data_IF_322273050199
#
_entry.id   IF_322273050199
#
_cell.length_a   1.000
_cell.length_b   1.000
_cell.length_c   1.000
_cell.angle_alpha   90.00
_cell.angle_beta   90.00
_cell.angle_gamma   90.00
#
_symmetry.space_group_name_H-M   'P 1'
#
loop_
_entity.id
_entity.type
_entity.pdbx_description
1 polymer ?
#
# COMPACT_ATOMS: atom_id res chain seq x y z
N UNK A 1 -30.67 -17.02 -22.35
CA UNK A 1 -29.94 -15.19 -21.99
C UNK A 1 -31.22 -14.69 -22.82
N UNK A 2 -31.67 -14.27 -21.32
CA UNK A 2 -32.82 -13.16 -21.90
C UNK A 2 -32.35 -11.58 -22.87
N UNK A 3 -31.97 -11.71 -23.94
CA UNK A 3 -32.08 -9.88 -24.13
C UNK A 3 -32.86 -9.25 -23.30
N UNK A 4 -32.56 -8.04 -22.03
CA UNK A 4 -33.56 -7.12 -21.90
C UNK A 4 -32.76 -6.09 -23.66
N UNK A 5 -34.40 -5.89 -23.99
CA UNK A 5 -34.62 -5.19 -24.77
C UNK A 5 -34.95 -4.13 -24.07
N UNK A 6 -34.74 -2.95 -24.46
CA UNK A 6 -35.04 -1.06 -23.86
C UNK A 6 -36.25 -1.11 -24.92
N UNK A 7 -37.32 -0.55 -24.12
CA UNK A 7 -38.58 -0.28 -24.98
C UNK A 7 -38.61 0.27 -26.47
N UNK A 8 -39.29 -0.30 -27.31
CA UNK A 8 -39.25 0.94 -28.58
C UNK A 8 -39.87 2.69 -28.07
N UNK A 9 -39.28 3.29 -29.18
CA UNK A 9 -39.64 4.52 -29.05
C UNK A 9 -41.05 4.59 -29.66
N UNK A 10 -41.77 5.31 -28.69
CA UNK A 10 -43.01 5.06 -29.39
C UNK A 10 -43.44 7.06 -29.50
N UNK A 11 -44.75 7.10 -30.02
CA UNK A 11 -45.15 8.29 -31.01
C UNK A 11 -45.15 9.28 -29.71
N UNK A 12 -45.33 9.08 -28.19
CA UNK A 12 -45.45 10.15 -27.20
C UNK A 12 -44.41 10.28 -26.00
N UNK A 13 -42.92 10.91 -26.64
CA UNK A 13 -41.77 10.74 -26.27
C UNK A 13 -41.69 10.55 -24.51
N UNK A 14 -42.70 11.19 -23.32
CA UNK A 14 -43.13 11.58 -22.48
C UNK A 14 -43.20 10.10 -21.97
N UNK A 15 -44.37 9.79 -22.80
CA UNK A 15 -44.22 8.28 -21.89
C UNK A 15 -43.23 7.24 -22.27
N UNK A 16 -42.80 7.17 -23.20
CA UNK A 16 -41.52 6.66 -23.72
C UNK A 16 -40.40 6.47 -22.81
N UNK A 17 -40.50 7.87 -22.08
CA UNK A 17 -39.58 8.70 -21.31
C UNK A 17 -39.44 7.86 -20.42
N UNK A 18 -40.64 7.84 -19.43
CA UNK A 18 -41.07 7.19 -18.04
C UNK A 18 -41.24 5.44 -18.30
N UNK A 19 -41.46 4.91 -19.47
CA UNK A 19 -40.96 3.56 -19.55
C UNK A 19 -39.82 3.13 -19.70
N UNK A 20 -38.88 4.30 -19.88
CA UNK A 20 -37.07 3.60 -20.36
C UNK A 20 -36.63 4.25 -18.72
N UNK A 21 -37.36 5.11 -18.10
CA UNK A 21 -36.69 5.71 -16.90
C UNK A 21 -37.23 4.14 -15.78
N UNK A 22 -38.56 3.56 -15.74
CA UNK A 22 -38.73 2.46 -15.25
C UNK A 22 -37.82 0.91 -15.38
N UNK A 23 -37.58 1.17 -16.68
CA UNK A 23 -36.48 0.06 -17.45
C UNK A 23 -35.42 0.32 -16.89
N UNK A 24 -34.52 1.53 -16.66
CA UNK A 24 -33.20 1.51 -16.52
C UNK A 24 -32.98 1.44 -14.94
N UNK A 25 -34.12 2.43 -14.26
CA UNK A 25 -34.29 1.39 -12.67
C UNK A 25 -34.38 -0.03 -12.03
N UNK A 26 -34.93 -0.74 -13.21
CA UNK A 26 -35.45 -2.03 -12.90
C UNK A 26 -33.77 -2.64 -13.30
N UNK A 27 -33.28 -2.54 -13.98
CA UNK A 27 -31.72 -2.88 -14.26
C UNK A 27 -30.16 -2.71 -13.11
N UNK A 28 -30.75 -1.47 -13.36
CA UNK A 28 -29.80 -0.92 -12.00
C UNK A 28 -30.07 -1.62 -10.76
N UNK A 29 -31.16 -1.39 -10.82
CA UNK A 29 -31.96 -2.02 -9.04
C UNK A 29 -30.88 -3.81 -9.28
N UNK A 30 -31.10 -4.59 -10.67
CA UNK A 30 -30.44 -5.84 -10.90
C UNK A 30 -29.29 -5.89 -10.57
N UNK A 31 -28.24 -4.76 -11.02
CA UNK A 31 -27.03 -4.54 -11.13
C UNK A 31 -26.28 -4.35 -10.00
N UNK A 32 -27.13 -3.73 -8.74
CA UNK A 32 -26.63 -3.60 -7.63
C UNK A 32 -26.36 -4.50 -6.38
N UNK A 33 -27.52 -5.16 -6.71
CA UNK A 33 -27.30 -6.59 -5.42
C UNK A 33 -27.29 -8.00 -6.40
N UNK A 34 -26.74 -8.93 -5.07
CA UNK A 34 -26.03 -10.08 -5.68
C UNK A 34 -27.27 -10.41 -4.25
N UNK A 35 -27.99 -11.53 -4.22
CA UNK A 35 -27.92 -12.47 -3.00
C UNK A 35 -27.45 -13.71 -3.45
N UNK A 36 -26.40 -14.28 -1.91
CA UNK A 36 -25.82 -15.13 -1.46
C UNK A 36 -25.41 -16.20 -2.24
N UNK A 37 -26.73 -16.80 -3.71
CA UNK A 37 -26.55 -17.70 -4.08
C UNK A 37 -26.55 -17.53 -5.72
N UNK A 38 -26.26 -16.50 -5.88
CA UNK A 38 -25.91 -16.21 -7.45
C UNK A 38 -24.49 -16.84 -8.00
N UNK A 39 -24.72 -17.79 -9.09
CA UNK A 39 -23.51 -17.92 -9.73
C UNK A 39 -23.06 -16.86 -10.78
N UNK A 40 -21.81 -16.66 -11.56
CA UNK A 40 -21.37 -16.07 -12.23
C UNK A 40 -21.23 -15.82 -13.63
N UNK A 41 -22.61 -16.03 -14.25
CA UNK A 41 -22.60 -16.94 -15.37
C UNK A 41 -21.73 -16.07 -16.65
N UNK A 42 -21.24 -14.88 -16.71
CA UNK A 42 -21.01 -14.01 -17.52
C UNK A 42 -19.77 -13.33 -17.28
N UNK A 43 -18.85 -12.66 -18.07
CA UNK A 43 -17.84 -12.00 -17.63
C UNK A 43 -18.41 -10.29 -17.42
N UNK A 44 -17.89 -9.86 -16.66
CA UNK A 44 -17.96 -8.48 -16.75
C UNK A 44 -19.18 -7.58 -15.91
N UNK A 45 -20.23 -8.63 -15.23
CA UNK A 45 -21.19 -8.54 -14.20
C UNK A 45 -20.42 -7.56 -13.02
N UNK A 46 -21.24 -6.40 -12.57
CA UNK A 46 -20.96 -5.58 -11.60
C UNK A 46 -22.17 -5.56 -10.60
N UNK A 47 -21.76 -5.95 -9.33
CA UNK A 47 -22.45 -6.38 -8.51
C UNK A 47 -22.05 -5.83 -6.81
N UNK A 48 -23.36 -5.33 -6.40
CA UNK A 48 -22.90 -5.15 -4.90
C UNK A 48 -23.00 -6.45 -3.78
N UNK A 49 -21.94 -7.48 -3.26
CA UNK A 49 -22.29 -8.32 -2.91
C UNK A 49 -22.61 -8.37 -1.14
N UNK A 50 -23.76 -8.22 -0.98
CA UNK A 50 -24.79 -7.92 0.24
C UNK A 50 -23.91 -8.68 1.55
N UNK A 51 -23.65 -10.17 1.49
CA UNK A 51 -22.85 -11.28 2.37
C UNK A 51 -21.62 -10.54 2.72
N UNK A 52 -20.66 -10.04 2.01
CA UNK A 52 -19.02 -9.80 1.77
C UNK A 52 -19.15 -8.09 2.44
N UNK A 53 -20.29 -7.67 2.11
CA UNK A 53 -20.36 -5.98 2.12
C UNK A 53 -19.63 -5.20 0.94
N UNK A 54 -19.43 -5.59 -0.15
CA UNK A 54 -18.31 -5.27 -0.79
C UNK A 54 -18.73 -5.27 -2.16
N UNK A 55 -18.13 -4.08 -3.75
CA UNK A 55 -18.68 -4.42 -4.95
C UNK A 55 -17.73 -5.61 -5.50
N UNK A 56 -18.34 -6.33 -6.57
CA UNK A 56 -17.90 -7.71 -6.98
C UNK A 56 -17.78 -7.43 -8.23
N UNK A 57 -17.18 -7.99 -9.16
CA UNK A 57 -16.93 -8.39 -10.93
C UNK A 57 -17.01 -9.65 -11.17
N UNK A 58 -17.48 -9.90 -12.28
CA UNK A 58 -18.03 -11.35 -12.14
C UNK A 58 -16.80 -11.85 -13.03
N UNK A 59 -15.84 -12.93 -13.25
CA UNK A 59 -14.73 -13.12 -13.91
C UNK A 59 -14.51 -14.86 -14.05
N UNK A 60 -14.36 -15.42 -15.14
CA UNK A 60 -14.31 -16.82 -15.10
C UNK A 60 -14.95 -17.62 -14.33
N UNK A 61 -16.67 -17.20 -14.36
CA UNK A 61 -17.09 -17.62 -13.04
C UNK A 61 -17.26 -17.71 -11.70
N UNK A 62 -16.32 -16.72 -11.60
CA UNK A 62 -16.28 -16.59 -10.33
C UNK A 62 -16.70 -15.18 -9.68
N UNK A 63 -17.19 -14.42 -8.70
CA UNK A 63 -17.24 -12.80 -8.25
C UNK A 63 -15.99 -12.82 -7.78
N UNK A 64 -15.34 -11.37 -8.14
CA UNK A 64 -13.80 -10.91 -7.69
C UNK A 64 -14.31 -10.24 -6.94
N UNK A 65 -13.87 -9.46 -5.71
CA UNK A 65 -13.85 -8.18 -5.40
C UNK A 65 -13.10 -7.01 -6.16
N UNK A 66 -13.63 -5.92 -6.17
CA UNK A 66 -13.56 -4.71 -6.84
C UNK A 66 -12.85 -4.22 -5.63
N UNK A 67 -11.13 -4.25 -5.17
CA UNK A 67 -10.09 -3.04 -4.49
C UNK A 67 -10.85 -1.68 -5.15
N UNK A 68 -11.47 -1.03 -4.00
CA UNK A 68 -10.78 0.47 -4.18
C UNK A 68 -9.89 0.47 -3.83
N UNK A 69 -8.95 1.69 -3.75
CA UNK A 69 -7.77 2.01 -3.30
C UNK A 69 -7.81 2.04 -1.79
N UNK A 70 -8.21 1.79 -1.32
CA UNK A 70 -7.92 2.26 0.47
C UNK A 70 -7.07 1.24 0.80
N UNK A 71 -6.06 1.64 1.45
CA UNK A 71 -5.24 1.06 1.99
C UNK A 71 -3.29 1.36 1.18
N UNK A 72 -3.05 2.36 1.31
CA UNK A 72 -1.47 3.49 0.49
C UNK A 72 -1.34 4.38 1.24
N UNK A 73 0.24 4.34 1.57
CA UNK A 73 0.80 5.21 2.34
C UNK A 73 2.14 5.84 1.52
N UNK A 74 2.35 7.00 1.49
CA UNK A 74 3.48 7.22 1.36
C UNK A 74 4.20 7.78 2.55
N UNK A 75 5.34 7.25 3.23
CA UNK A 75 5.92 8.13 4.13
C UNK A 75 7.75 8.45 3.74
N UNK A 76 7.93 9.24 4.74
CA UNK A 76 9.14 9.74 4.25
C UNK A 76 9.96 10.47 5.70
N UNK A 77 11.19 10.23 5.44
CA UNK A 77 12.17 10.86 6.72
C UNK A 77 13.35 12.04 6.52
N UNK A 78 12.80 13.01 6.27
CA UNK A 78 12.94 14.36 5.91
C UNK A 78 14.27 14.60 6.97
N UNK A 79 14.89 13.81 7.63
CA UNK A 79 15.90 14.44 8.02
C UNK A 79 17.27 13.30 9.06
N UNK A 80 18.46 13.19 8.74
CA UNK A 80 19.18 12.45 9.41
C UNK A 80 18.68 11.66 10.03
N UNK A 81 19.44 10.12 9.97
CA UNK A 81 18.72 9.31 11.03
C UNK A 81 20.02 8.30 11.37
N UNK A 82 20.75 8.95 12.69
CA UNK A 82 21.80 8.13 12.97
C UNK A 82 21.35 7.36 14.25
N UNK A 83 22.32 5.77 14.16
CA UNK A 83 22.88 5.03 15.48
C UNK A 83 23.71 5.51 16.43
N UNK A 84 22.85 5.62 17.48
CA UNK A 84 23.33 5.72 19.16
C UNK A 84 24.19 4.84 19.38
N UNK A 85 23.94 3.51 19.31
CA UNK A 85 25.33 2.40 19.85
C UNK A 85 25.54 1.52 17.89
N UNK A 86 27.17 1.02 18.12
CA UNK A 86 26.95 -0.26 16.87
C UNK A 86 26.22 -1.03 17.30
N UNK A 87 25.61 -1.93 16.44
CA UNK A 87 25.13 -3.55 16.48
C UNK A 87 23.75 -3.48 17.11
N UNK A 88 23.17 -2.45 17.49
CA UNK A 88 21.81 -2.33 17.66
C UNK A 88 20.73 -1.77 16.79
N UNK A 89 19.65 -2.37 17.17
CA UNK A 89 18.57 -2.37 15.89
C UNK A 89 17.76 -1.51 16.70
N UNK A 90 17.32 -0.38 15.73
CA UNK A 90 16.37 0.45 15.67
C UNK A 90 15.53 0.89 14.44
N UNK A 91 14.13 0.56 15.01
CA UNK A 91 13.06 1.49 14.24
C UNK A 91 13.12 2.54 13.38
N UNK A 92 12.66 2.98 12.28
CA UNK A 92 12.85 4.21 11.85
C UNK A 92 11.18 4.82 12.12
N UNK A 93 11.11 5.87 12.29
CA UNK A 93 9.80 6.78 12.29
C UNK A 93 9.55 7.77 11.21
N UNK A 94 8.54 7.31 10.74
CA UNK A 94 8.68 7.96 9.30
C UNK A 94 7.40 9.25 9.48
N UNK A 95 7.44 9.97 9.06
CA UNK A 95 6.12 10.99 8.83
C UNK A 95 5.49 10.39 7.79
N UNK A 96 4.27 10.89 7.65
CA UNK A 96 2.90 9.93 6.64
C UNK A 96 3.13 11.49 5.84
N UNK A 97 3.10 11.56 4.25
CA UNK A 97 2.88 12.20 3.91
C UNK A 97 1.48 12.33 3.27
N UNK A 98 1.30 11.56 2.78
CA UNK A 98 -0.22 11.07 1.97
C UNK A 98 -0.61 9.48 2.29
N UNK A 99 -1.87 9.09 2.36
CA UNK A 99 -2.47 7.98 2.62
C UNK A 99 -4.44 7.60 3.17
N UNK A 100 -4.57 6.23 2.58
CA UNK A 100 -6.23 5.95 3.29
C UNK A 100 -5.75 4.46 3.79
N UNK A 101 -6.36 4.41 4.64
CA UNK A 101 -6.52 3.02 5.28
C UNK A 101 -4.90 2.79 5.90
N UNK A 102 -4.33 3.70 6.10
CA UNK A 102 -3.01 3.22 7.05
C UNK A 102 -2.50 4.72 7.83
N UNK A 103 -2.67 4.34 8.96
CA UNK A 103 -2.24 5.44 10.07
C UNK A 103 -0.94 5.18 10.48
N UNK A 104 -0.07 6.54 11.20
CA UNK A 104 0.96 5.90 12.61
C UNK A 104 0.48 5.55 14.01
N UNK A 105 0.69 4.61 14.27
CA UNK A 105 0.24 4.20 15.44
C UNK A 105 1.51 5.15 16.66
N UNK A 106 1.25 4.16 17.90
CA UNK A 106 2.43 4.84 19.19
C UNK A 106 3.13 3.52 19.38
N UNK A 107 4.57 4.06 19.55
CA UNK A 107 5.49 4.44 19.19
C UNK A 107 5.08 5.21 17.61
N UNK A 108 5.02 6.05 17.24
CA UNK A 108 5.00 6.45 15.71
C UNK A 108 6.08 5.85 15.21
N UNK A 109 6.89 5.21 15.38
CA UNK A 109 7.76 4.06 14.51
C UNK A 109 6.53 2.92 13.91
N UNK A 110 5.55 2.61 14.67
CA UNK A 110 4.26 1.84 13.85
C UNK A 110 3.71 2.33 13.07
N UNK A 111 3.55 1.87 12.01
CA UNK A 111 2.71 1.55 11.01
C UNK A 111 1.74 0.68 10.83
N UNK A 112 -0.06 1.34 10.99
CA UNK A 112 -0.93 0.67 11.66
C UNK A 112 -1.74 0.57 9.79
N UNK A 113 -2.07 -0.72 9.92
CA UNK A 113 -2.74 -1.21 8.63
C UNK A 113 -4.58 -1.48 9.28
N UNK A 114 -5.17 -0.23 8.72
CA UNK A 114 -7.01 -0.46 9.30
C UNK A 114 -7.83 -1.41 8.48
N UNK A 115 -7.01 -1.81 7.20
CA UNK A 115 -7.61 -3.01 6.14
C UNK A 115 -7.02 -4.17 6.14
N UNK A 116 -7.75 -5.48 6.62
CA UNK A 116 -6.64 -6.44 6.16
C UNK A 116 -6.50 -7.11 4.73
N UNK A 117 -4.94 -7.51 3.96
CA UNK A 117 -4.82 -7.77 2.99
C UNK A 117 -3.47 -8.11 2.35
N UNK A 118 -3.21 -7.83 1.27
CA UNK A 118 -2.06 -8.27 1.02
C UNK A 118 -1.34 -6.84 0.25
N UNK A 119 -0.31 -6.57 0.29
CA UNK A 119 -0.11 -5.01 0.29
C UNK A 119 1.55 -5.38 0.00
N UNK A 120 2.11 -4.72 -0.87
CA UNK A 120 3.37 -4.38 -1.61
C UNK A 120 4.09 -3.08 -0.79
N UNK A 121 5.48 -3.53 -0.34
CA UNK A 121 5.97 -2.29 0.49
C UNK A 121 7.04 -1.93 -0.26
N UNK A 122 7.38 -0.94 -1.03
CA UNK A 122 8.54 -0.04 -1.66
C UNK A 122 9.22 0.61 -0.44
N UNK A 123 10.25 -0.24 -0.20
CA UNK A 123 11.24 1.08 0.92
C UNK A 123 12.41 1.12 -0.25
N UNK A 124 12.83 2.68 0.36
CA UNK A 124 14.49 2.95 -0.03
C UNK A 124 14.71 3.91 1.16
N UNK A 125 16.67 3.79 1.34
CA UNK A 125 16.97 4.65 2.31
C UNK A 125 18.10 5.10 1.31
N UNK A 126 18.94 6.08 2.05
CA UNK A 126 20.36 6.92 1.37
C UNK A 126 21.26 6.30 2.40
N UNK A 127 21.87 5.75 2.73
CA UNK A 127 23.06 5.48 3.58
C UNK A 127 24.48 6.02 3.14
N UNK A 128 24.92 6.20 4.32
CA UNK A 128 26.08 7.46 4.24
C UNK A 128 27.40 7.08 5.33
N UNK A 129 28.46 6.93 5.04
CA UNK A 129 29.33 6.50 5.83
C UNK A 129 29.97 7.58 5.86
N UNK A 130 30.84 8.31 7.17
CA UNK A 130 31.94 8.86 7.22
C UNK A 130 33.43 7.94 7.74
N UNK A 131 33.24 6.78 8.08
CA UNK A 131 34.49 5.56 8.09
C UNK A 131 35.20 5.88 7.27
N UNK A 132 36.93 5.87 7.45
CA UNK A 132 37.34 5.03 6.44
C UNK A 132 37.59 3.85 6.46
N UNK A 133 36.80 3.03 7.09
CA UNK A 133 36.62 1.00 7.42
C UNK A 133 35.28 1.38 6.95
N UNK A 134 34.85 -0.04 6.14
CA UNK A 134 33.79 -0.87 6.05
C UNK A 134 32.61 -0.58 7.15
N UNK A 135 31.55 -0.18 6.78
CA UNK A 135 30.19 -0.37 7.42
C UNK A 135 29.19 -0.62 6.68
N UNK A 136 28.32 -1.74 7.61
CA UNK A 136 28.01 -2.78 7.09
C UNK A 136 26.33 -1.73 8.29
N UNK A 137 25.23 -1.72 6.86
CA UNK A 137 23.68 -1.17 7.30
C UNK A 137 22.80 -2.40 7.30
N UNK A 138 22.10 -2.72 7.71
CA UNK A 138 21.34 -3.95 8.32
C UNK A 138 19.72 -3.50 7.95
N UNK A 139 18.79 -3.65 7.07
CA UNK A 139 17.18 -3.52 7.52
C UNK A 139 16.35 -4.38 6.96
N UNK A 140 15.61 -4.91 7.90
CA UNK A 140 14.32 -5.69 8.06
C UNK A 140 13.22 -5.00 8.48
N UNK A 141 12.09 -5.95 8.02
CA UNK A 141 10.61 -5.59 8.43
C UNK A 141 10.44 -6.08 9.69
N UNK A 142 9.73 -5.64 10.50
CA UNK A 142 8.99 -6.14 12.10
C UNK A 142 7.66 -6.07 12.07
N UNK A 143 6.69 -6.54 12.26
CA UNK A 143 5.17 -6.89 12.20
C UNK A 143 4.99 -7.32 13.61
N UNK A 144 4.07 -6.62 14.33
CA UNK A 144 3.13 -7.26 15.32
C UNK A 144 4.75 -7.60 16.76
N UNK A 145 5.39 -6.61 16.70
CA UNK A 145 6.84 -6.79 17.35
C UNK A 145 7.47 -7.96 17.20
N UNK A 146 7.70 -8.81 15.98
CA UNK A 146 8.50 -9.94 15.57
C UNK A 146 9.07 -9.59 14.31
N UNK A 147 10.52 -10.08 14.37
CA UNK A 147 11.40 -9.38 13.03
C UNK A 147 10.51 -11.03 12.19
N UNK A 148 10.78 -10.25 11.24
CA UNK A 148 10.07 -11.38 9.81
C UNK A 148 11.66 -12.30 9.18
N UNK A 149 11.56 -13.12 9.45
CA UNK A 149 12.45 -14.20 9.03
C UNK A 149 13.01 -13.83 7.68
N UNK A 150 14.50 -14.01 7.25
CA UNK A 150 14.95 -14.20 6.32
C UNK A 150 14.51 -12.74 5.40
N UNK A 151 14.15 -11.81 6.13
CA UNK A 151 13.76 -10.52 5.22
C UNK A 151 14.95 -9.44 5.24
N UNK A 152 16.00 -9.80 6.39
CA UNK A 152 16.98 -8.91 6.17
C UNK A 152 17.35 -8.50 4.93
N UNK A 153 18.31 -6.89 4.35
CA UNK A 153 18.59 -7.05 3.61
C UNK A 153 20.25 -6.07 4.54
N UNK A 154 21.47 -6.51 3.76
CA UNK A 154 22.97 -6.17 4.11
C UNK A 154 23.29 -5.05 3.42
N UNK A 155 23.83 -4.23 3.02
CA UNK A 155 24.69 -3.49 2.47
C UNK A 155 25.86 -2.89 3.15
N UNK A 156 27.20 -2.63 2.38
CA UNK A 156 28.12 -2.29 3.05
C UNK A 156 28.90 -0.96 2.04
N UNK A 157 29.03 -0.26 3.01
CA UNK A 157 29.96 1.00 2.40
C UNK A 157 31.24 1.23 2.50
N UNK A 158 31.99 1.41 1.82
CA UNK A 158 33.72 1.69 2.10
C UNK A 158 34.07 2.90 1.33
N UNK A 159 34.82 3.60 2.68
CA UNK A 159 35.35 4.63 2.00
C UNK A 159 34.53 5.81 3.02
N UNK A 160 35.21 6.76 3.50
CA UNK A 160 34.56 7.53 4.35
C UNK A 160 33.95 8.72 2.48
N UNK A 161 32.98 9.31 3.27
CA UNK A 161 32.20 10.12 2.59
C UNK A 161 31.03 9.35 1.31
N UNK A 162 31.09 7.94 1.23
CA UNK A 162 30.35 7.02 0.48
C UNK A 162 29.00 7.17 0.87
N UNK A 163 28.32 7.19 -0.04
CA UNK A 163 26.71 7.11 -0.75
C UNK A 163 26.27 6.14 -1.37
N UNK A 164 24.89 5.68 -0.94
CA UNK A 164 23.96 4.93 -1.37
C UNK A 164 22.86 4.86 -1.70
N UNK A 165 21.95 4.69 -2.16
CA UNK A 165 20.25 4.40 -2.36
C UNK A 165 20.46 2.64 -2.37
N UNK A 166 20.22 2.25 -1.40
CA UNK A 166 19.66 0.77 -0.94
C UNK A 166 17.99 0.85 -1.22
N UNK A 167 17.35 -0.46 -1.97
CA UNK A 167 16.02 -0.66 -1.87
C UNK A 167 15.51 -1.61 -1.74
N UNK A 168 14.29 -1.95 -1.63
CA UNK A 168 13.44 -3.09 -1.57
C UNK A 168 12.06 -3.47 -2.07
N UNK A 169 11.96 -3.74 -2.69
CA UNK A 169 10.42 -4.27 -2.96
C UNK A 169 9.47 -5.88 -2.52
N UNK A 170 8.62 -5.74 -1.70
CA UNK A 170 8.35 -7.16 -1.22
C UNK A 170 6.52 -7.00 -0.91
N UNK A 171 6.10 -8.17 -0.97
CA UNK A 171 4.98 -8.46 -0.73
C UNK A 171 4.53 -9.33 0.48
N UNK A 172 3.56 -8.53 1.55
CA UNK A 172 2.95 -9.09 2.66
C UNK A 172 1.45 -9.18 2.87
N UNK A 173 1.43 -9.92 3.90
CA UNK A 173 0.04 -9.86 4.21
C UNK A 173 -0.55 -9.54 5.58
N UNK A 174 -1.04 -8.36 5.94
CA UNK A 174 -1.61 -7.87 6.92
C UNK A 174 -3.16 -8.38 7.27
N UNK A 175 -3.34 -8.48 8.75
CA UNK A 175 -4.58 -8.57 9.08
C UNK A 175 -4.84 -6.80 9.68
N UNK A 176 -7.00 -6.31 9.43
CA UNK A 176 -6.68 -5.26 10.32
C UNK A 176 -6.43 -5.29 11.96
N UNK A 177 -5.44 -3.93 12.04
CA UNK A 177 -4.79 -3.72 12.99
C UNK A 177 -3.49 -3.93 13.50
N UNK A 178 -2.86 -4.82 12.84
CA UNK A 178 -1.68 -4.92 12.72
C UNK A 178 -0.35 -4.17 12.42
N UNK A 179 0.45 -4.05 12.39
CA UNK A 179 1.43 -3.17 12.28
C UNK A 179 2.56 -3.58 12.18
N UNK A 180 3.50 -2.58 11.21
CA UNK A 180 4.57 -2.76 10.55
C UNK A 180 5.31 -1.88 11.14
N UNK A 181 7.28 -1.73 11.78
CA UNK A 181 8.02 -1.44 12.15
C UNK A 181 9.06 -1.70 10.35
N UNK A 182 10.12 -0.83 10.34
CA UNK A 182 11.02 -0.59 9.59
C UNK A 182 11.91 -0.44 10.48
N UNK A 183 13.04 -1.33 10.63
CA UNK A 183 14.25 -1.87 11.44
C UNK A 183 14.97 -1.35 10.87
N UNK A 184 16.41 -1.00 11.22
CA UNK A 184 17.31 -0.91 11.09
C UNK A 184 18.99 -0.80 12.07
N UNK A 185 19.80 -1.38 11.36
CA UNK A 185 21.13 -1.04 12.38
C UNK A 185 22.04 -1.14 11.79
N UNK A 186 23.37 -0.66 12.24
CA UNK A 186 24.89 -0.76 11.49
C UNK A 186 25.51 -1.35 12.59
N UNK A 187 27.28 -1.58 11.97
CA UNK A 187 28.17 -2.50 12.65
C UNK A 187 29.32 -1.18 13.65
N UNK A 188 28.95 0.48 13.20
CA UNK A 188 29.43 1.00 13.23
C UNK A 188 28.64 2.49 13.74
N UNK A 189 28.72 3.69 14.43
CA UNK A 189 28.35 4.92 15.01
C UNK A 189 28.63 6.14 13.58
N UNK A 190 29.71 5.63 12.49
CA UNK A 190 30.02 6.43 11.81
C UNK A 190 29.00 6.42 10.42
N UNK A 191 28.03 5.10 10.51
CA UNK A 191 27.18 5.13 9.47
C UNK A 191 25.47 5.94 9.45
N UNK A 192 25.41 6.06 8.71
CA UNK A 192 23.80 7.23 9.45
C UNK A 192 23.33 6.53 7.68
N UNK A 193 21.50 7.58 8.42
CA UNK A 193 20.93 7.69 6.92
C UNK A 193 20.91 8.97 6.57
N UNK A 194 21.08 9.54 5.57
CA UNK A 194 21.59 11.25 5.38
C UNK A 194 20.08 11.63 3.80
N UNK A 195 19.43 12.83 4.52
CA UNK A 195 18.62 13.98 4.10
C UNK A 195 19.74 14.80 3.35
N UNK A 196 19.32 15.04 1.95
CA UNK A 196 19.57 15.87 1.68
C UNK A 196 19.06 17.62 1.35
N UNK A 197 19.32 18.34 1.67
CA UNK A 197 18.68 19.76 1.15
C UNK A 197 19.05 20.23 -0.32
N UNK A 198 17.76 20.95 -0.71
CA UNK A 198 17.15 21.29 -1.76
C UNK A 198 18.73 22.16 -2.22
N UNK A 199 18.91 22.05 -3.65
CA UNK A 199 19.91 22.69 -4.73
C UNK A 199 19.22 23.84 -5.47
N UNK A 200 20.07 24.25 -6.25
CA UNK A 200 19.26 25.60 -7.58
C UNK A 200 18.63 24.48 -8.29
N UNK A 201 19.21 23.72 -8.69
CA UNK A 201 18.19 22.45 -9.49
C UNK A 201 18.28 21.25 -9.66
N UNK A 202 17.91 21.02 -7.79
CA UNK A 202 16.78 19.83 -7.26
C UNK A 202 16.49 19.88 -6.36
N UNK A 203 15.26 19.17 -6.14
CA UNK A 203 14.63 19.37 -4.69
C UNK A 203 15.47 18.60 -3.46
N UNK A 204 14.74 18.63 -2.42
CA UNK A 204 15.31 17.93 -1.02
C UNK A 204 15.39 16.42 -1.36
N UNK A 205 15.85 15.60 -0.87
CA UNK A 205 15.95 14.25 -0.93
C UNK A 205 15.61 13.62 1.11
N UNK A 206 14.60 12.96 1.06
CA UNK A 206 14.54 12.22 2.23
C UNK A 206 16.06 11.49 2.25
N UNK A 207 15.93 11.04 4.16
CA UNK A 207 16.64 10.08 4.32
C UNK A 207 16.21 8.60 4.05
N UNK A 208 14.89 8.05 4.25
CA UNK A 208 14.22 7.09 3.56
C UNK A 208 13.09 7.62 3.22
N UNK A 209 12.60 6.70 2.41
CA UNK A 209 10.89 6.38 2.34
C UNK A 209 10.45 5.17 1.85
N UNK A 210 9.17 5.08 2.51
CA UNK A 210 8.14 3.58 2.57
C UNK A 210 6.95 3.97 1.66
N UNK A 211 6.87 3.56 0.56
CA UNK A 211 5.74 3.27 0.06
C UNK A 211 4.81 1.91 0.15
N UNK A 212 3.76 2.08 0.48
CA UNK A 212 2.73 1.08 0.77
C UNK A 212 1.44 1.19 -0.18
N UNK A 213 1.05 0.33 -0.93
CA UNK A 213 -0.11 -0.17 -1.68
C UNK A 213 -0.90 -1.55 -1.33
N UNK A 214 -2.20 -1.46 -1.09
CA UNK A 214 -3.31 -2.31 -1.34
C UNK A 214 -3.05 -3.00 -2.52
N UNK A 215 -3.10 -4.23 -2.95
CA UNK A 215 -2.66 -5.49 -4.26
C UNK A 215 -4.20 -6.10 -3.74
N UNK A 216 -4.41 -6.75 -2.63
CA UNK A 216 -5.76 -7.83 -2.69
C UNK A 216 -6.00 -7.43 -1.40
N UNK A 217 -7.48 -7.81 -1.00
CA UNK A 217 -8.51 -7.95 0.08
C UNK A 217 -8.12 -9.20 0.81
#
# INVERSE_FOLDING_TARGET
>A
MTVVVPPPIGPDWKVWGQQLNRFLSRQLTRLIFKSGDETAAENGILLWDDVLGYPVISKDGEFRQIVLADGEANLGISTNVTAAAANTAYPLTFTLVSGSGISLGTPASRIVFEEGGQYVLSFSAQINSSSSSTVDFYFWPRVNGSDVAGSTMKNSLHNNGSTLVVSRSSIFTFAAGDYLEAMWATDSTDGSLEAFSATAFAPATPAATLSITRVKA
#
